data_IF_932882208840
#
_entry.id   IF_932882208840
#
_cell.length_a   1.000
_cell.length_b   1.000
_cell.length_c   1.000
_cell.angle_alpha   90.00
_cell.angle_beta   90.00
_cell.angle_gamma   90.00
#
_symmetry.space_group_name_H-M   'P 1'
#
loop_
_entity.id
_entity.type
_entity.pdbx_description
1 polymer ?
#
# COMPACT_ATOMS: atom_id res chain seq x y z
N UNK A 1 -4.94 -4.13 0.04
CA UNK A 1 -4.85 -5.17 -1.11
C UNK A 1 -3.78 -5.92 -1.27
N UNK A 2 -4.39 -6.74 -1.30
CA UNK A 2 -3.52 -8.06 -1.67
C UNK A 2 -2.91 -8.18 -2.93
N UNK A 3 -1.51 -8.22 -3.35
CA UNK A 3 -1.47 -8.47 -4.39
C UNK A 3 -1.68 -9.41 -5.60
N UNK A 4 -1.96 -9.92 -6.41
CA UNK A 4 -2.06 -10.65 -7.86
C UNK A 4 -1.03 -12.06 -7.34
N UNK A 5 0.36 -11.01 -7.28
CA UNK A 5 1.11 -12.51 -7.01
C UNK A 5 1.48 -12.11 -5.20
N UNK A 6 0.55 -12.50 -4.74
CA UNK A 6 0.86 -12.44 -3.14
C UNK A 6 2.13 -13.56 -2.77
N UNK A 7 3.32 -12.97 -1.74
CA UNK A 7 3.84 -13.59 -1.40
C UNK A 7 3.54 -14.39 0.30
N UNK A 8 2.61 -13.93 0.65
CA UNK A 8 2.08 -14.76 1.69
C UNK A 8 1.23 -16.34 1.23
N UNK A 9 2.10 -17.39 1.34
CA UNK A 9 1.37 -18.09 1.11
C UNK A 9 0.40 -19.34 2.31
N UNK A 10 0.93 -19.21 3.62
CA UNK A 10 0.48 -19.80 4.80
C UNK A 10 -0.35 -19.20 5.72
N UNK A 11 -0.61 -17.84 5.46
CA UNK A 11 -1.74 -17.09 5.94
C UNK A 11 -2.47 -16.32 5.34
N UNK A 12 -3.88 -15.65 5.46
CA UNK A 12 -4.31 -14.56 4.64
C UNK A 12 -4.04 -13.30 4.59
N UNK A 13 -3.45 -12.58 3.59
CA UNK A 13 -2.82 -11.25 4.00
C UNK A 13 -3.19 -10.23 5.33
N UNK A 14 -4.99 -9.95 5.06
CA UNK A 14 -5.84 -9.46 6.29
C UNK A 14 -5.30 -9.87 7.79
N UNK A 15 -4.82 -11.35 7.87
CA UNK A 15 -4.73 -11.70 9.05
C UNK A 15 -3.67 -11.56 10.19
N UNK A 16 -2.86 -11.39 8.11
CA UNK A 16 -1.14 -11.12 9.00
C UNK A 16 -0.97 -9.43 9.03
N UNK A 17 -1.84 -8.92 8.30
CA UNK A 17 -1.89 -7.60 8.58
C UNK A 17 -2.42 -6.82 9.98
N UNK A 18 -3.53 -7.63 10.19
CA UNK A 18 -4.05 -7.11 11.12
C UNK A 18 -3.42 -7.50 12.63
N UNK A 19 -3.04 -8.91 12.26
CA UNK A 19 -2.25 -9.08 13.79
C UNK A 19 -0.78 -8.02 13.73
N UNK A 20 -0.49 -8.06 12.76
CA UNK A 20 1.11 -7.03 13.12
C UNK A 20 0.55 -5.78 13.26
N UNK A 21 -0.62 -5.10 13.10
CA UNK A 21 -0.70 -3.88 13.18
C UNK A 21 -1.53 -3.63 14.80
N UNK A 22 -2.18 -4.44 15.35
CA UNK A 22 -3.33 -4.54 16.45
C UNK A 22 -4.64 -4.06 15.92
N UNK A 23 -4.95 -3.97 14.82
CA UNK A 23 -6.38 -3.08 14.56
C UNK A 23 -6.76 -4.26 13.21
N UNK A 24 -8.47 -4.09 13.24
CA UNK A 24 -8.47 -5.09 12.21
C UNK A 24 -8.47 -4.57 10.47
N UNK A 25 -8.19 -5.24 9.76
CA UNK A 25 -7.92 -5.03 8.18
C UNK A 25 -8.62 -5.56 7.34
N UNK A 26 -10.16 -4.60 6.57
CA UNK A 26 -10.57 -5.15 5.57
C UNK A 26 -9.90 -5.52 4.12
N UNK A 27 -10.27 -6.54 3.05
CA UNK A 27 -9.91 -6.84 2.04
C UNK A 27 -10.30 -5.49 1.27
N UNK A 28 -9.42 -4.71 0.63
CA UNK A 28 -9.47 -4.10 -0.46
C UNK A 28 -9.54 -4.64 -2.17
N UNK A 29 -10.27 -5.52 -2.84
CA UNK A 29 -10.10 -6.85 -3.70
C UNK A 29 -9.81 -6.20 -5.22
N UNK A 30 -9.90 -6.84 -6.50
CA UNK A 30 -9.27 -5.94 -7.33
C UNK A 30 -8.41 -5.84 -7.46
N UNK A 31 -7.52 -5.72 -9.15
CA UNK A 31 -6.32 -5.78 -9.32
C UNK A 31 -6.00 -4.02 -9.40
N UNK A 32 -4.69 -3.29 -8.98
CA UNK A 32 -4.28 -2.24 -8.93
C UNK A 32 -4.62 -1.66 -10.74
N UNK A 33 -4.69 -2.22 -11.45
CA UNK A 33 -4.78 -1.92 -12.88
C UNK A 33 -3.45 -1.25 -13.18
N UNK A 34 -2.36 -1.22 -12.91
CA UNK A 34 -1.28 -1.01 -12.81
C UNK A 34 -0.16 -1.07 -13.02
N UNK A 35 -0.11 -2.26 -12.04
CA UNK A 35 1.45 -2.93 -11.60
C UNK A 35 2.39 -3.99 -12.95
N UNK A 36 3.39 -4.01 -13.19
CA UNK A 36 3.85 -5.04 -14.18
C UNK A 36 3.83 -4.37 -15.68
N UNK A 37 3.53 -3.03 -15.69
CA UNK A 37 3.57 -2.73 -17.20
C UNK A 37 2.28 -2.58 -17.52
N UNK A 38 1.70 -3.25 -16.79
CA UNK A 38 0.24 -3.46 -17.49
C UNK A 38 -0.94 -2.03 -18.07
N UNK A 39 -0.41 -1.31 -17.69
CA UNK A 39 -1.31 -0.17 -18.12
C UNK A 39 -0.66 0.76 -19.16
N UNK A 40 0.67 0.41 -19.69
CA UNK A 40 1.69 0.78 -20.26
C UNK A 40 1.24 -0.09 -22.14
N UNK A 41 0.84 -1.54 -21.22
CA UNK A 41 1.38 -2.41 -22.76
C UNK A 41 -0.30 -2.39 -23.36
N UNK A 42 -1.26 -2.57 -21.98
CA UNK A 42 -2.32 -2.48 -22.61
C UNK A 42 -3.52 -1.59 -22.07
N UNK A 43 -3.62 -0.42 -22.49
CA UNK A 43 -4.00 0.86 -22.19
C UNK A 43 -5.39 0.48 -22.52
N UNK A 44 -6.16 0.42 -23.58
CA UNK A 44 -7.31 -0.30 -23.91
C UNK A 44 -8.39 -0.76 -22.85
N UNK A 45 -7.79 -1.94 -21.77
CA UNK A 45 -8.04 -2.29 -21.26
C UNK A 45 -7.92 -1.78 -20.15
N UNK A 46 -6.73 -1.36 -19.60
CA UNK A 46 -6.43 -0.50 -18.10
C UNK A 46 -7.58 0.18 -17.64
N UNK A 47 -7.33 0.95 -18.52
CA UNK A 47 -8.71 2.14 -17.80
C UNK A 47 -10.07 1.59 -17.22
N UNK A 48 -10.74 0.48 -18.00
CA UNK A 48 -11.83 -0.62 -17.34
C UNK A 48 -11.53 -1.06 -15.70
N UNK A 49 -10.03 -1.35 -15.67
CA UNK A 49 -9.34 -2.07 -14.71
C UNK A 49 -9.27 -0.95 -13.29
N UNK A 50 -9.04 -0.03 -13.74
CA UNK A 50 -8.63 1.03 -12.88
C UNK A 50 -10.32 1.57 -12.44
N UNK A 51 -11.17 1.88 -13.31
CA UNK A 51 -12.50 2.01 -12.59
C UNK A 51 -12.70 1.37 -11.62
N UNK A 52 -12.77 -0.01 -12.32
CA UNK A 52 -13.45 -1.07 -11.07
C UNK A 52 -12.63 -1.28 -9.96
N UNK A 53 -11.42 -1.00 -10.00
CA UNK A 53 -10.58 -1.04 -8.89
C UNK A 53 -11.13 0.38 -7.79
N UNK A 54 -11.39 1.65 -8.40
CA UNK A 54 -11.61 2.83 -7.52
C UNK A 54 -13.11 3.07 -6.82
N UNK A 55 -13.96 1.89 -7.38
CA UNK A 55 -15.09 1.22 -7.07
C UNK A 55 -15.34 0.58 -5.67
N UNK A 56 -13.89 -0.12 -5.92
CA UNK A 56 -13.34 -0.86 -4.37
C UNK A 56 -12.93 -0.34 -3.61
N UNK A 57 -12.24 0.59 -3.64
CA UNK A 57 -11.73 1.35 -3.08
C UNK A 57 -12.47 2.62 -2.27
N UNK A 58 -13.47 3.67 -2.89
CA UNK A 58 -14.91 4.05 -2.32
C UNK A 58 -15.94 3.51 -1.65
N UNK A 59 -15.78 1.89 -2.26
CA UNK A 59 -16.68 1.06 -1.08
C UNK A 59 -15.81 1.06 0.20
N UNK A 60 -14.73 0.37 0.12
CA UNK A 60 -13.88 -0.13 1.11
C UNK A 60 -13.65 1.45 2.33
N UNK A 61 -13.51 3.26 1.80
CA UNK A 61 -13.61 3.87 2.67
C UNK A 61 -15.41 4.25 3.24
N UNK A 62 -16.34 4.31 2.45
CA UNK A 62 -17.99 4.10 3.03
C UNK A 62 -17.84 3.09 3.64
N UNK A 63 -17.67 2.34 3.77
CA UNK A 63 -17.67 1.22 4.93
C UNK A 63 -16.80 1.33 5.92
N UNK A 64 -15.53 2.42 5.98
CA UNK A 64 -14.85 2.50 7.31
C UNK A 64 -15.31 3.70 7.80
N UNK A 65 -15.76 4.91 6.83
CA UNK A 65 -15.41 6.04 7.87
C UNK A 65 -16.75 6.78 7.42
N UNK A 66 -17.82 5.94 6.14
CA UNK A 66 -19.09 6.81 5.78
C UNK A 66 -18.44 7.78 4.88
N UNK A 67 -17.55 8.22 4.66
CA UNK A 67 -17.08 9.34 3.08
C UNK A 67 -16.75 8.64 1.77
N UNK A 68 -17.25 9.60 1.02
CA UNK A 68 -16.46 9.12 -0.55
C UNK A 68 -15.43 9.24 -0.59
N UNK A 69 -14.22 10.00 -0.07
CA UNK A 69 -12.75 9.90 0.16
C UNK A 69 -12.77 9.87 1.87
N UNK A 70 -11.39 9.55 1.49
CA UNK A 70 -10.28 9.08 2.80
C UNK A 70 -9.55 10.88 3.04
N UNK A 71 -9.35 11.14 4.26
CA UNK A 71 -9.54 12.69 4.86
C UNK A 71 -8.42 12.36 5.84
N UNK A 72 -7.09 13.30 6.25
CA UNK A 72 -5.87 13.45 7.14
C UNK A 72 -5.63 11.76 7.21
N UNK A 73 -5.49 11.22 6.20
CA UNK A 73 -5.08 9.66 6.47
C UNK A 73 -6.30 8.86 7.66
N UNK A 74 -7.37 9.12 7.46
CA UNK A 74 -8.55 8.48 7.91
C UNK A 74 -8.64 6.80 7.75
N UNK A 75 -8.08 6.52 6.66
CA UNK A 75 -8.23 5.52 6.08
C UNK A 75 -7.20 5.43 5.32
N UNK A 76 -6.33 3.86 5.54
CA UNK A 76 -5.06 3.77 4.54
C UNK A 76 -5.10 2.64 3.70
N UNK A 77 -4.66 2.86 2.57
CA UNK A 77 -4.23 1.27 1.70
C UNK A 77 -2.91 0.67 2.01
N UNK A 78 -2.98 -0.51 2.54
CA UNK A 78 -1.57 -1.88 2.91
C UNK A 78 -1.69 -2.42 1.70
N UNK A 79 -0.44 -2.76 1.06
CA UNK A 79 0.23 -3.51 0.25
C UNK A 79 2.03 -4.33 0.61
N UNK A 80 1.45 -5.86 -0.27
CA UNK A 80 3.07 -5.66 0.04
C UNK A 80 3.82 -6.35 -1.07
N UNK A 81 3.21 -5.55 -2.21
CA UNK A 81 4.20 -5.12 -3.40
C UNK A 81 4.48 -4.12 -3.90
N UNK A 82 5.70 -3.32 -4.51
CA UNK A 82 6.06 -2.32 -4.52
C UNK A 82 5.59 -1.66 -6.00
N UNK A 83 5.20 -2.29 -6.80
CA UNK A 83 4.53 -2.71 -8.22
C UNK A 83 3.14 -1.81 -8.02
N UNK A 84 2.26 -2.82 -6.80
CA UNK A 84 1.02 -2.37 -6.66
C UNK A 84 1.01 -1.05 -5.73
N UNK A 85 2.03 -0.58 -4.98
CA UNK A 85 2.08 0.36 -4.06
C UNK A 85 2.18 1.64 -4.87
N UNK A 86 3.31 1.48 -5.78
CA UNK A 86 3.02 2.84 -7.31
C UNK A 86 1.69 2.78 -7.99
N UNK A 87 1.36 1.69 -8.75
CA UNK A 87 0.26 1.87 -9.37
C UNK A 87 -1.32 2.19 -8.07
N UNK A 88 -1.12 2.00 -7.29
CA UNK A 88 -2.02 2.23 -5.91
C UNK A 88 -2.00 4.02 -5.91
N UNK A 89 -0.77 4.53 -5.51
CA UNK A 89 -1.13 5.59 -5.72
C UNK A 89 -1.59 6.47 -6.23
N UNK A 90 -1.78 6.25 -7.83
CA UNK A 90 -3.01 6.77 -8.44
C UNK A 90 -3.99 7.30 -8.24
N UNK A 91 -4.62 6.72 -7.52
CA UNK A 91 -6.16 6.71 -6.83
C UNK A 91 -6.29 7.59 -5.95
N UNK A 92 -5.08 8.33 -5.51
CA UNK A 92 -5.14 9.21 -4.21
C UNK A 92 -5.78 10.24 -4.71
N UNK A 93 -5.56 11.02 -5.75
CA UNK A 93 -6.29 12.31 -6.37
C UNK A 93 -8.04 12.39 -6.22
N UNK A 94 -8.29 11.24 -6.91
CA UNK A 94 -9.58 10.91 -6.71
C UNK A 94 -10.25 10.24 -5.91
N UNK A 95 -9.59 9.35 -4.59
CA UNK A 95 -10.18 8.90 -3.48
C UNK A 95 -9.66 9.50 -2.20
N UNK A 96 -8.78 10.20 -2.02
CA UNK A 96 -7.74 10.99 -0.84
C UNK A 96 -7.12 9.88 -0.64
N UNK A 97 -7.27 8.19 -0.91
CA UNK A 97 -6.91 7.49 0.03
C UNK A 97 -5.18 7.51 -0.62
N UNK A 98 -4.77 7.23 1.14
CA UNK A 98 -2.76 7.32 1.00
C UNK A 98 -3.05 5.68 0.79
N UNK A 99 -1.43 5.59 0.23
CA UNK A 99 -0.44 3.80 -0.06
C UNK A 99 -0.28 3.50 0.41
N UNK A 100 0.53 2.60 1.30
CA UNK A 100 1.68 2.55 1.91
C UNK A 100 2.28 0.94 1.67
N UNK A 101 3.77 0.31 1.86
CA UNK A 101 3.70 -0.82 2.32
C UNK A 101 3.40 -1.37 3.71
N UNK A 102 3.34 -2.44 3.35
CA UNK A 102 2.67 -2.96 5.03
C UNK A 102 4.10 -2.96 6.08
N UNK A 103 5.21 -3.48 5.37
CA UNK A 103 6.31 -2.96 6.15
C UNK A 103 7.04 -2.05 6.79
N UNK A 104 6.91 -0.89 5.93
CA UNK A 104 6.86 0.74 6.60
C UNK A 104 5.91 0.82 7.65
N UNK A 105 4.45 0.95 7.15
CA UNK A 105 3.43 0.44 8.31
C UNK A 105 4.12 0.00 9.30
N UNK A 106 4.33 -0.87 9.61
CA UNK A 106 4.54 -1.89 10.72
C UNK A 106 6.26 -0.97 11.40
N UNK A 107 6.72 -0.77 10.53
CA UNK A 107 8.35 0.25 11.07
C UNK A 107 7.37 1.39 11.81
N UNK A 108 6.32 2.35 11.45
CA UNK A 108 5.81 3.79 11.97
C UNK A 108 5.34 3.01 13.34
N UNK A 109 4.34 1.80 13.38
CA UNK A 109 3.70 1.24 14.04
C UNK A 109 4.51 0.91 15.48
N UNK A 110 5.47 0.09 15.54
CA UNK A 110 6.59 -0.28 16.45
C UNK A 110 7.67 0.66 16.54
N UNK A 111 8.08 1.31 15.77
CA UNK A 111 9.19 1.99 16.19
C UNK A 111 9.38 3.46 16.30
N UNK A 112 7.83 3.98 15.58
CA UNK A 112 7.19 5.31 16.07
C UNK A 112 7.62 6.30 14.41
N UNK A 113 7.09 7.66 14.25
CA UNK A 113 7.78 7.93 12.95
C UNK A 113 9.18 8.28 12.39
N UNK A 114 9.63 8.42 13.28
CA UNK A 114 11.52 8.78 13.14
C UNK A 114 12.17 7.95 13.07
N UNK A 115 11.73 6.44 13.23
CA UNK A 115 12.67 5.31 12.62
C UNK A 115 13.45 5.28 11.55
N UNK A 116 13.10 5.94 10.74
CA UNK A 116 13.92 6.01 9.42
C UNK A 116 14.89 6.92 9.79
N UNK A 117 14.94 8.11 10.26
CA UNK A 117 15.96 8.71 10.18
C UNK A 117 17.09 8.68 10.97
N UNK A 118 16.46 8.01 12.59
CA UNK A 118 17.28 6.90 13.45
C UNK A 118 17.92 5.75 12.86
N UNK A 119 17.38 4.77 11.64
CA UNK A 119 17.78 4.09 11.58
C UNK A 119 19.38 4.41 10.80
N UNK A 120 18.80 5.58 9.68
CA UNK A 120 19.99 6.06 8.98
C UNK A 120 20.87 6.57 9.56
N UNK A 121 20.95 7.30 10.81
CA UNK A 121 22.03 7.96 11.44
C UNK A 121 23.08 6.87 12.18
N UNK A 122 22.06 5.99 13.04
CA UNK A 122 22.87 4.93 13.27
C UNK A 122 23.40 3.53 12.35
N UNK A 123 23.02 3.60 10.94
CA UNK A 123 24.18 2.78 10.05
C UNK A 123 25.34 4.00 9.54
N UNK A 124 25.14 5.11 9.49
CA UNK A 124 25.76 5.96 9.37
C UNK A 124 27.03 6.14 10.15
N UNK A 125 27.13 5.68 11.41
CA UNK A 125 27.61 5.53 12.55
C UNK A 125 28.82 4.08 12.64
N UNK A 126 29.64 4.71 12.00
CA UNK A 126 31.02 3.12 11.30
C UNK A 126 31.40 3.09 10.10
N UNK A 127 30.58 4.13 8.96
CA UNK A 127 30.93 4.52 8.00
C UNK A 127 30.01 3.60 6.98
N UNK A 128 29.58 3.85 6.08
CA UNK A 128 28.60 3.35 4.34
C UNK A 128 29.90 3.04 3.70
N UNK A 129 30.82 1.81 3.57
CA UNK A 129 30.97 1.68 2.62
C UNK A 129 30.34 2.09 1.46
N UNK A 130 30.60 2.53 0.45
CA UNK A 130 30.80 3.11 -1.07
C UNK A 130 31.08 2.29 -1.90
N UNK A 131 30.19 1.36 -2.70
CA UNK A 131 30.53 0.74 -3.79
C UNK A 131 30.22 1.54 -4.79
N UNK A 132 31.49 2.36 -5.07
CA UNK A 132 31.38 2.88 -6.34
C UNK A 132 31.62 2.23 -7.39
N UNK A 133 30.57 2.17 -8.43
CA UNK A 133 30.55 0.93 -9.58
C UNK A 133 31.19 2.54 -10.79
#
# INVERSE_FOLDING_TARGET
HEPCHTPMKTYQSTNVAATLLGQDVTLSDRCCGESGSFAVARPDIATQVRFRKEEEIVKGIQQLVGEDKAVKGNVKMLTSCPACQQGLERYSEDTGIETDYIVVEVANHILGDNWQPKFIENVKEGGIERVLL
#
